data_IF_832265057022
#
_entry.id   IF_832265057022
#
_cell.length_a   1.000
_cell.length_b   1.000
_cell.length_c   1.000
_cell.angle_alpha   90.00
_cell.angle_beta   90.00
_cell.angle_gamma   90.00
#
_symmetry.space_group_name_H-M   'P 1'
#
loop_
_entity.id
_entity.type
_entity.pdbx_description
1 polymer ?
#
# COMPACT_ATOMS: atom_id res chain seq x y z
N UNK A 1 0.27 -6.83 14.43
CA UNK A 1 0.54 -6.08 15.78
C UNK A 1 -0.78 -5.05 15.53
N UNK A 2 -0.62 -5.58 17.40
CA UNK A 2 -1.78 -4.32 17.91
C UNK A 2 -3.25 -5.13 17.98
N UNK A 3 -4.09 -5.65 16.93
CA UNK A 3 -5.01 -5.99 17.04
C UNK A 3 -6.18 -6.94 18.18
N UNK A 4 -4.90 -7.40 18.68
CA UNK A 4 -5.60 -8.68 20.09
C UNK A 4 -4.45 -8.11 21.16
N UNK A 5 -4.13 -6.94 21.85
CA UNK A 5 -3.99 -7.21 23.20
C UNK A 5 -4.80 -7.73 24.46
N UNK A 6 -5.01 -8.50 24.63
CA UNK A 6 -5.86 -9.22 25.38
C UNK A 6 -5.77 -7.96 26.79
N UNK A 7 -5.96 -6.73 26.84
CA UNK A 7 -5.53 -6.32 28.36
C UNK A 7 -5.86 -4.93 28.03
N UNK A 8 -5.88 -4.12 27.26
CA UNK A 8 -6.43 -2.48 27.00
C UNK A 8 -7.52 -2.63 26.68
N UNK A 9 -8.53 -1.95 27.06
CA UNK A 9 -9.78 -2.20 27.13
C UNK A 9 -10.21 -0.96 25.94
N UNK A 10 -10.95 -0.92 25.40
CA UNK A 10 -11.26 0.12 23.53
C UNK A 10 -11.73 1.29 24.33
N UNK A 11 -12.13 1.34 25.41
CA UNK A 11 -12.60 2.84 26.22
C UNK A 11 -11.26 3.83 26.59
N UNK A 12 -10.47 2.95 26.98
CA UNK A 12 -9.17 3.84 27.31
C UNK A 12 -8.48 4.39 26.46
N UNK A 13 -7.96 3.64 25.08
CA UNK A 13 -7.26 4.40 23.47
C UNK A 13 -7.71 5.77 23.65
N UNK A 14 -9.16 6.05 23.23
CA UNK A 14 -9.34 7.02 22.30
C UNK A 14 -8.73 7.99 23.31
N UNK A 15 -8.85 7.96 25.11
CA UNK A 15 -8.52 9.42 25.81
C UNK A 15 -7.06 9.36 25.77
N UNK A 16 -6.22 7.74 25.80
CA UNK A 16 -4.74 7.82 25.64
C UNK A 16 -3.90 8.95 24.65
N UNK A 17 -4.62 8.86 22.91
CA UNK A 17 -3.98 9.39 21.57
C UNK A 17 -5.32 10.95 21.75
N UNK A 18 -5.94 11.17 22.66
CA UNK A 18 -6.13 12.46 22.61
C UNK A 18 -7.15 12.10 20.93
N UNK A 19 -7.79 11.23 20.54
CA UNK A 19 -8.74 11.03 19.22
C UNK A 19 -10.40 10.51 19.43
N UNK A 20 -11.11 11.25 18.86
CA UNK A 20 -12.44 11.06 18.71
C UNK A 20 -12.95 9.57 18.91
N UNK A 21 -13.63 9.09 20.01
CA UNK A 21 -13.90 7.42 19.73
C UNK A 21 -14.88 7.12 18.44
N UNK A 22 -15.57 8.30 17.57
CA UNK A 22 -16.05 7.64 16.70
C UNK A 22 -15.05 7.79 15.85
N UNK A 23 -14.10 8.56 15.56
CA UNK A 23 -13.73 8.25 14.56
C UNK A 23 -12.38 7.35 14.50
N UNK A 24 -11.83 6.79 15.71
CA UNK A 24 -11.21 5.66 16.61
C UNK A 24 -12.59 4.70 16.02
N UNK A 25 -13.57 4.60 16.19
CA UNK A 25 -14.70 3.55 15.28
C UNK A 25 -14.54 3.07 13.78
N UNK A 26 -14.53 4.29 13.52
CA UNK A 26 -14.63 4.62 11.52
C UNK A 26 -13.54 4.27 11.38
N UNK A 27 -11.92 3.96 12.09
CA UNK A 27 -10.69 3.38 11.02
C UNK A 27 -10.69 2.28 11.73
N UNK A 28 -11.81 1.46 13.04
CA UNK A 28 -11.93 -0.02 13.04
C UNK A 28 -12.71 -0.34 12.08
N UNK A 29 -13.77 -0.04 12.02
CA UNK A 29 -14.76 -0.01 10.51
C UNK A 29 -14.00 -0.33 9.34
N UNK A 30 -13.46 0.50 8.84
CA UNK A 30 -12.64 0.39 7.79
C UNK A 30 -11.36 -0.29 6.99
N UNK A 31 -10.66 -0.62 8.35
CA UNK A 31 -9.16 -1.03 8.32
C UNK A 31 -9.16 -2.09 9.03
N UNK A 32 -10.33 -2.74 9.87
CA UNK A 32 -10.36 -3.87 10.75
C UNK A 32 -10.31 -5.15 9.37
N UNK A 33 -9.21 -6.33 9.18
CA UNK A 33 -9.39 -7.06 9.02
C UNK A 33 -10.68 -8.58 9.35
N UNK A 34 -11.48 -8.10 10.54
CA UNK A 34 -12.31 -8.31 11.36
C UNK A 34 -13.73 -8.92 10.39
N UNK A 35 -14.32 -10.15 9.74
CA UNK A 35 -15.81 -9.85 9.07
C UNK A 35 -16.64 -9.56 10.04
N UNK A 36 -16.73 -9.82 11.03
CA UNK A 36 -17.69 -9.21 12.49
C UNK A 36 -18.03 -7.52 12.30
N UNK A 37 -17.32 -6.94 11.91
CA UNK A 37 -17.22 -5.06 11.86
C UNK A 37 -17.66 -4.88 10.91
N UNK A 38 -18.67 -5.34 10.23
CA UNK A 38 -19.01 -4.74 8.74
C UNK A 38 -19.31 -3.31 8.52
N UNK A 39 -18.47 -2.92 7.79
CA UNK A 39 -18.72 -1.97 6.40
C UNK A 39 -17.76 -3.00 4.94
N UNK A 40 -18.69 -3.94 4.78
CA UNK A 40 -17.81 -4.42 3.86
C UNK A 40 -17.64 -4.32 2.33
N UNK A 41 -19.09 -3.45 1.71
CA UNK A 41 -18.93 -3.03 0.69
C UNK A 41 -18.33 -2.11 -0.43
N UNK A 42 -17.78 -1.50 0.77
CA UNK A 42 -16.62 -0.07 0.03
C UNK A 42 -14.87 -0.68 0.43
N UNK A 43 -14.73 -1.37 1.09
CA UNK A 43 -13.39 -1.67 1.04
C UNK A 43 -12.99 -3.11 0.30
N UNK A 44 -13.55 -3.90 0.09
CA UNK A 44 -13.08 -5.32 -0.33
C UNK A 44 -13.26 -4.91 -2.03
N UNK A 45 -14.24 -3.43 -2.71
CA UNK A 45 -14.30 -3.39 -4.17
C UNK A 45 -12.95 -2.42 -4.05
N UNK A 46 -12.57 -1.66 -3.17
CA UNK A 46 -11.53 -0.35 -2.99
C UNK A 46 -9.96 -1.36 -3.08
N UNK A 47 -10.02 -2.47 -2.28
CA UNK A 47 -8.89 -3.29 -2.52
C UNK A 47 -8.58 -4.08 -3.32
N UNK A 48 -9.71 -4.47 -3.84
CA UNK A 48 -9.59 -4.89 -5.51
C UNK A 48 -9.12 -4.53 -6.91
N UNK A 49 -9.41 -3.34 -6.59
CA UNK A 49 -9.37 -1.88 -7.44
C UNK A 49 -7.88 -1.55 -7.43
N UNK A 50 -7.38 -1.36 -5.94
CA UNK A 50 -5.96 -1.03 -5.33
C UNK A 50 -5.08 -2.48 -5.84
N UNK A 51 -5.55 -3.74 -5.77
CA UNK A 51 -4.94 -4.40 -6.21
C UNK A 51 -4.24 -4.86 -7.78
N UNK A 52 -5.23 -4.03 -8.15
CA UNK A 52 -5.18 -4.21 -9.59
C UNK A 52 -4.49 -3.38 -10.24
N UNK A 53 -4.23 -2.10 -9.73
CA UNK A 53 -3.43 -1.00 -9.64
C UNK A 53 -2.13 -0.92 -9.53
N UNK A 54 -1.77 -2.04 -8.62
CA UNK A 54 -0.58 -2.33 -8.06
C UNK A 54 -0.05 -3.15 -8.82
N UNK A 55 -0.72 -4.13 -9.55
CA UNK A 55 -0.07 -5.58 -10.41
C UNK A 55 0.63 -4.01 -11.96
N UNK A 56 -0.94 -3.43 -12.13
CA UNK A 56 -0.39 -2.43 -13.53
C UNK A 56 1.30 -1.88 -13.13
N UNK A 57 0.84 -1.09 -12.14
CA UNK A 57 2.61 -0.44 -11.62
C UNK A 57 3.34 -1.45 -12.16
N UNK A 58 3.18 -2.33 -11.44
CA UNK A 58 4.67 -3.39 -11.09
C UNK A 58 5.03 -3.58 -12.90
N UNK A 59 4.12 -4.31 -13.40
CA UNK A 59 4.04 -4.22 -14.97
C UNK A 59 5.10 -3.57 -16.03
N UNK A 60 4.62 -2.18 -15.99
CA UNK A 60 4.97 -0.75 -16.28
C UNK A 60 6.43 -0.40 -15.63
N UNK A 61 6.85 -0.22 -13.87
CA UNK A 61 7.80 -0.29 -13.37
C UNK A 61 9.40 -1.62 -14.15
N UNK A 62 8.62 -2.55 -14.40
CA UNK A 62 9.66 -4.04 -15.26
C UNK A 62 9.75 -3.17 -16.57
N UNK A 63 8.86 -2.69 -17.36
CA UNK A 63 8.77 -2.60 -18.58
C UNK A 63 10.01 -1.40 -18.77
N UNK A 64 10.21 -0.31 -18.09
CA UNK A 64 10.33 0.75 -18.10
C UNK A 64 12.24 0.72 -17.76
N UNK A 65 12.45 -0.09 -16.71
CA UNK A 65 13.63 -0.86 -16.24
C UNK A 65 14.09 -1.16 -17.21
N UNK A 66 13.65 -2.04 -18.07
CA UNK A 66 13.78 -3.11 -19.33
C UNK A 66 14.76 -1.87 -20.04
N UNK A 67 13.61 -0.67 -20.28
CA UNK A 67 14.07 0.14 -21.37
C UNK A 67 15.20 1.01 -21.33
N UNK A 68 15.13 1.31 -20.06
CA UNK A 68 16.34 1.89 -19.31
C UNK A 68 17.44 1.54 -19.30
N UNK A 69 17.61 0.16 -19.22
CA UNK A 69 18.65 -0.90 -19.07
C UNK A 69 19.73 -0.67 -20.29
N UNK A 70 18.33 -1.27 -21.61
CA UNK A 70 19.00 -1.02 -23.46
C UNK A 70 19.37 0.75 -23.52
N UNK A 71 18.78 1.67 -23.33
CA UNK A 71 19.71 2.30 -23.30
C UNK A 71 20.69 2.95 -22.89
N UNK A 72 20.87 2.54 -21.71
CA UNK A 72 22.29 2.69 -21.21
C UNK A 72 23.25 1.94 -21.59
N UNK A 73 23.22 0.46 -21.92
CA UNK A 73 23.58 -0.55 -22.97
C UNK A 73 24.18 -0.02 -24.15
N UNK A 74 23.60 0.69 -24.87
CA UNK A 74 23.57 1.36 -26.03
C UNK A 74 24.51 3.00 -25.86
N UNK A 75 24.40 3.56 -24.76
CA UNK A 75 24.60 4.37 -24.37
C UNK A 75 26.74 4.81 -24.19
N UNK A 76 26.48 3.29 -23.32
CA UNK A 76 27.78 2.64 -23.21
C UNK A 76 28.73 2.47 -24.30
N UNK A 77 28.08 1.20 -25.04
CA UNK A 77 28.90 1.28 -26.68
C UNK A 77 28.88 2.48 -27.14
N UNK A 78 28.00 3.35 -27.83
CA UNK A 78 28.50 4.42 -28.39
C UNK A 78 29.71 5.48 -27.43
N UNK A 79 29.80 5.44 -26.44
CA UNK A 79 31.01 6.03 -25.57
C UNK A 79 32.18 5.16 -25.81
N UNK A 80 32.06 4.03 -26.29
CA UNK A 80 33.35 3.20 -25.94
C UNK A 80 33.70 3.20 -27.55
N UNK A 81 32.22 3.20 -28.42
CA UNK A 81 32.50 3.22 -30.20
C UNK A 81 33.00 4.92 -30.99
N UNK A 82 33.38 5.69 -29.80
CA UNK A 82 33.95 7.17 -30.17
C UNK A 82 35.04 7.44 -29.25
N UNK A 83 35.26 6.72 -28.81
CA UNK A 83 36.84 7.21 -28.18
C UNK A 83 38.11 6.42 -28.72
N UNK A 84 38.43 6.26 -29.89
CA UNK A 84 39.60 6.60 -30.80
C UNK A 84 39.28 7.41 -31.83
#
# INVERSE_FOLDING_TARGET
>A
MYENTPGIPMKSIPGEFGINRNTLKNWVGRFSIDPRTGSDDQSEASAVTDAERIRQLQCDNARLREERDILRRVAKYFAEERAW
#
